data_IF_923150470921
#
_entry.id   IF_923150470921
#
_cell.length_a   1.000
_cell.length_b   1.000
_cell.length_c   1.000
_cell.angle_alpha   90.00
_cell.angle_beta   90.00
_cell.angle_gamma   90.00
#
_symmetry.space_group_name_H-M   'P 1'
#
loop_
_entity.id
_entity.type
_entity.pdbx_description
1 polymer ?
#
# COMPACT_ATOMS: atom_id res chain seq x y z
N UNK A 1 -55.83 53.93 -54.13
CA UNK A 1 -55.91 53.24 -52.90
C UNK A 1 -55.41 51.48 -53.96
N UNK A 2 -53.92 51.34 -53.16
CA UNK A 2 -53.62 50.27 -53.88
C UNK A 2 -52.83 49.13 -52.85
N UNK A 3 -53.06 48.11 -52.52
CA UNK A 3 -52.54 47.05 -51.59
C UNK A 3 -51.90 46.21 -52.49
N UNK A 4 -50.50 46.46 -51.99
CA UNK A 4 -49.35 45.67 -52.61
C UNK A 4 -49.77 44.22 -51.37
N UNK A 5 -50.12 43.22 -51.96
CA UNK A 5 -50.05 41.94 -51.35
C UNK A 5 -48.72 41.68 -51.71
N UNK A 6 -48.27 41.32 -50.32
CA UNK A 6 -46.81 40.86 -50.10
C UNK A 6 -46.92 39.37 -50.27
N UNK A 7 -45.81 38.72 -51.29
CA UNK A 7 -46.02 37.10 -50.56
C UNK A 7 -45.78 36.30 -49.25
N UNK A 8 -46.78 35.26 -49.33
CA UNK A 8 -46.43 34.80 -47.85
C UNK A 8 -45.42 34.22 -47.83
N UNK A 9 -43.88 34.40 -47.09
CA UNK A 9 -43.20 33.67 -47.31
C UNK A 9 -43.14 32.41 -46.14
N UNK A 10 -43.28 31.36 -46.73
CA UNK A 10 -43.49 30.10 -46.01
C UNK A 10 -41.96 29.28 -45.31
N UNK A 11 -42.04 30.04 -43.79
CA UNK A 11 -41.25 29.84 -42.93
C UNK A 11 -40.30 28.23 -43.75
N UNK A 12 -39.04 28.20 -43.40
CA UNK A 12 -38.08 27.21 -43.84
C UNK A 12 -38.32 26.49 -42.64
N UNK A 13 -39.06 25.08 -43.04
CA UNK A 13 -38.88 23.93 -41.97
C UNK A 13 -37.58 23.86 -41.65
N UNK A 14 -37.22 24.10 -40.41
CA UNK A 14 -36.02 23.69 -39.78
C UNK A 14 -36.20 21.92 -39.02
N UNK A 15 -35.68 20.83 -39.44
CA UNK A 15 -36.43 19.85 -39.13
C UNK A 15 -35.92 19.90 -37.78
N UNK A 16 -36.54 19.96 -36.75
CA UNK A 16 -35.95 19.85 -35.26
C UNK A 16 -35.76 17.98 -35.17
N UNK A 17 -34.02 18.26 -35.63
CA UNK A 17 -33.43 17.12 -35.05
C UNK A 17 -33.05 16.63 -33.56
N UNK A 18 -34.00 16.52 -32.84
CA UNK A 18 -33.78 16.00 -31.43
C UNK A 18 -32.98 15.14 -30.96
N UNK A 19 -32.77 14.53 -32.81
CA UNK A 19 -31.62 13.60 -32.11
C UNK A 19 -30.22 13.61 -31.68
N UNK A 20 -29.83 14.75 -31.55
CA UNK A 20 -28.34 15.35 -30.98
C UNK A 20 -28.78 15.72 -29.57
N UNK A 21 -30.19 15.90 -28.96
CA UNK A 21 -30.09 16.28 -28.23
C UNK A 21 -29.71 14.90 -26.97
N UNK A 22 -30.17 13.83 -27.32
CA UNK A 22 -30.45 12.51 -26.49
C UNK A 22 -28.96 11.91 -26.50
N UNK A 23 -27.82 12.75 -27.95
CA UNK A 23 -26.74 11.69 -27.78
C UNK A 23 -26.15 12.94 -26.74
N UNK A 24 -25.95 14.05 -26.83
CA UNK A 24 -25.71 15.31 -25.69
C UNK A 24 -26.38 14.80 -24.07
N UNK A 25 -27.15 14.40 -23.93
CA UNK A 25 -27.46 14.06 -22.66
C UNK A 25 -26.86 12.88 -21.98
N UNK A 26 -26.57 11.62 -22.78
CA UNK A 26 -25.53 10.43 -22.71
C UNK A 26 -24.43 10.52 -22.65
N UNK A 27 -23.96 11.29 -23.70
CA UNK A 27 -22.58 12.29 -23.54
C UNK A 27 -21.98 12.38 -22.06
N UNK A 28 -22.88 13.56 -21.24
CA UNK A 28 -22.37 14.10 -20.49
C UNK A 28 -22.34 13.10 -19.08
N UNK A 29 -23.32 11.85 -19.12
CA UNK A 29 -23.54 10.85 -18.97
C UNK A 29 -21.98 10.17 -18.45
N UNK A 30 -21.56 9.88 -19.55
CA UNK A 30 -20.67 9.02 -20.14
C UNK A 30 -19.72 9.61 -19.13
N UNK A 31 -19.13 10.70 -19.67
CA UNK A 31 -17.46 11.80 -18.92
C UNK A 31 -17.79 11.23 -17.50
N UNK A 32 -18.86 11.81 -16.91
CA UNK A 32 -19.43 11.69 -15.85
C UNK A 32 -18.57 10.07 -14.81
N UNK A 33 -19.31 8.94 -15.65
CA UNK A 33 -19.42 8.02 -15.34
C UNK A 33 -17.43 7.30 -15.07
N UNK A 34 -16.86 8.06 -16.08
CA UNK A 34 -15.28 7.39 -16.85
C UNK A 34 -14.56 8.20 -15.52
N UNK A 35 -14.87 9.65 -15.20
CA UNK A 35 -14.13 10.69 -14.26
C UNK A 35 -14.46 9.53 -13.23
N UNK A 36 -15.45 9.09 -12.67
CA UNK A 36 -15.71 8.65 -11.29
C UNK A 36 -14.61 7.54 -11.24
N UNK A 37 -14.88 6.70 -12.39
CA UNK A 37 -14.05 5.30 -12.47
C UNK A 37 -12.38 5.08 -12.09
N UNK A 38 -12.31 6.27 -12.77
CA UNK A 38 -10.67 7.06 -13.02
C UNK A 38 -9.91 7.40 -11.57
N UNK A 39 -10.91 8.14 -11.16
CA UNK A 39 -10.79 8.63 -9.73
C UNK A 39 -10.98 7.55 -8.68
N UNK A 40 -11.72 6.68 -8.62
CA UNK A 40 -11.80 5.41 -8.01
C UNK A 40 -10.62 4.59 -8.10
N UNK A 41 -10.45 3.94 -9.46
CA UNK A 41 -8.84 3.44 -9.74
C UNK A 41 -7.91 3.97 -8.99
N UNK A 42 -7.64 5.06 -9.16
CA UNK A 42 -6.63 6.09 -8.98
C UNK A 42 -6.53 5.84 -7.13
N UNK A 43 -7.26 6.08 -6.46
CA UNK A 43 -7.27 6.02 -5.20
C UNK A 43 -6.88 4.52 -4.63
N UNK A 44 -7.90 3.10 -5.48
CA UNK A 44 -7.32 2.00 -5.07
C UNK A 44 -6.31 1.40 -5.52
N UNK A 45 -5.37 2.26 -6.61
CA UNK A 45 -4.28 1.84 -6.82
C UNK A 45 -3.34 2.18 -5.51
N UNK A 46 -3.49 3.56 -5.31
CA UNK A 46 -2.85 4.07 -3.71
C UNK A 46 -2.80 3.27 -2.94
N UNK A 47 -3.65 2.92 -2.64
CA UNK A 47 -4.29 1.81 -1.06
C UNK A 47 -3.55 0.53 -1.64
N UNK A 48 -3.91 0.19 -3.03
CA UNK A 48 -3.39 -1.07 -2.29
C UNK A 48 -1.51 -1.29 -2.85
N UNK A 49 -1.18 -0.30 -3.56
CA UNK A 49 0.61 -0.13 -3.15
C UNK A 49 0.96 -0.45 -2.20
N UNK A 50 0.31 0.68 -1.53
CA UNK A 50 0.76 1.01 -0.01
C UNK A 50 0.03 -0.17 0.81
N UNK A 51 -0.50 -0.71 0.81
CA UNK A 51 -1.22 -2.44 1.31
C UNK A 51 0.23 -3.96 1.22
N UNK A 52 0.43 -3.19 0.03
CA UNK A 52 1.75 -4.35 -0.87
C UNK A 52 2.94 -4.22 -0.12
N UNK A 53 3.55 -2.72 -0.11
CA UNK A 53 4.44 -2.70 0.74
C UNK A 53 4.53 -2.90 2.02
N UNK A 54 3.42 -2.85 2.57
CA UNK A 54 3.23 -2.80 4.12
C UNK A 54 3.43 -4.61 4.20
N UNK A 55 2.77 -5.14 2.94
CA UNK A 55 2.61 -6.52 3.61
C UNK A 55 4.31 -7.09 3.38
N UNK A 56 4.87 -6.60 1.76
CA UNK A 56 6.15 -7.01 1.74
C UNK A 56 7.09 -6.61 3.76
N UNK A 57 6.82 -5.59 3.46
CA UNK A 57 7.83 -4.83 5.13
C UNK A 57 7.30 -6.28 6.38
N UNK A 58 5.84 -6.42 6.65
CA UNK A 58 5.67 -7.55 7.40
C UNK A 58 6.12 -8.71 6.98
N UNK A 59 5.91 -9.58 6.05
CA UNK A 59 6.66 -10.23 5.50
C UNK A 59 8.22 -10.79 5.92
N UNK A 60 8.94 -9.49 5.22
CA UNK A 60 10.16 -9.51 5.68
C UNK A 60 10.54 -9.16 7.41
N UNK A 61 10.08 -8.57 8.28
CA UNK A 61 10.11 -8.64 9.10
C UNK A 61 9.76 -10.02 10.35
N UNK A 62 8.47 -10.63 9.58
CA UNK A 62 8.08 -12.29 10.16
C UNK A 62 8.77 -13.57 10.11
N UNK A 63 9.70 -12.61 8.80
CA UNK A 63 11.04 -13.60 8.50
C UNK A 63 12.18 -13.44 9.50
N UNK A 64 12.35 -12.10 9.57
CA UNK A 64 13.70 -11.50 10.48
C UNK A 64 13.12 -11.71 12.20
N UNK A 65 12.16 -11.91 12.71
CA UNK A 65 11.42 -12.31 13.83
C UNK A 65 11.73 -13.75 13.79
N UNK A 66 11.75 -14.93 13.35
CA UNK A 66 11.23 -15.88 12.84
C UNK A 66 13.05 -16.42 12.72
N UNK A 67 14.02 -16.29 12.08
CA UNK A 67 15.26 -16.21 11.86
C UNK A 67 15.62 -15.64 13.25
N UNK A 68 15.27 -14.70 13.85
CA UNK A 68 16.06 -14.39 15.28
C UNK A 68 15.87 -15.38 16.39
N UNK A 69 15.18 -16.05 16.28
CA UNK A 69 14.95 -17.06 17.34
C UNK A 69 16.54 -17.52 17.27
N UNK A 70 17.05 -17.44 19.04
CA UNK A 70 17.95 -17.77 19.82
C UNK A 70 17.72 -19.30 20.45
N UNK A 71 18.26 -20.59 20.30
CA UNK A 71 17.86 -21.33 21.16
C UNK A 71 19.24 -21.49 22.00
N UNK A 72 19.47 -22.05 23.41
CA UNK A 72 20.42 -22.42 24.03
C UNK A 72 20.84 -23.30 24.08
N UNK A 73 22.54 -23.92 23.43
CA UNK A 73 22.73 -25.06 23.12
C UNK A 73 23.78 -25.32 23.98
N UNK A 74 23.43 -26.28 24.93
CA UNK A 74 24.93 -27.18 25.64
C UNK A 74 24.58 -26.85 27.12
N UNK A 75 25.59 -26.76 28.26
CA UNK A 75 25.24 -26.47 29.31
C UNK A 75 25.76 -24.76 29.90
N UNK A 76 24.80 -24.67 30.69
CA UNK A 76 24.95 -23.36 31.58
C UNK A 76 26.06 -23.62 32.70
N UNK A 77 26.85 -22.62 32.89
CA UNK A 77 27.95 -22.60 33.38
C UNK A 77 28.11 -21.76 34.32
N UNK A 78 27.77 -22.13 35.76
CA UNK A 78 28.28 -20.65 36.39
C UNK A 78 29.14 -20.52 37.39
N UNK A 79 30.13 -19.83 37.19
CA UNK A 79 31.22 -19.25 37.76
C UNK A 79 30.74 -18.54 39.75
N UNK A 80 31.65 -19.36 40.47
CA UNK A 80 31.41 -18.71 42.11
C UNK A 80 32.48 -17.81 42.37
N UNK A 81 32.18 -16.69 43.39
CA UNK A 81 33.18 -15.79 43.85
C UNK A 81 34.33 -17.12 44.38
N UNK A 82 35.70 -16.43 44.72
CA UNK A 82 37.33 -17.11 45.62
C UNK A 82 36.65 -17.77 46.76
N UNK A 83 35.13 -17.08 47.33
CA UNK A 83 34.66 -17.52 49.00
C UNK A 83 33.71 -18.61 48.49
N UNK A 84 33.39 -18.97 47.75
CA UNK A 84 31.88 -19.86 46.67
C UNK A 84 31.10 -19.43 48.07
N UNK A 85 30.79 -18.14 48.05
CA UNK A 85 29.13 -17.47 49.16
C UNK A 85 28.30 -16.90 48.04
N UNK A 86 28.97 -16.78 46.49
CA UNK A 86 28.05 -16.14 45.55
C UNK A 86 28.50 -16.72 43.89
N UNK A 87 27.43 -16.48 43.11
CA UNK A 87 27.81 -16.65 41.56
C UNK A 87 28.25 -15.38 41.14
N UNK A 88 28.91 -15.30 40.27
CA UNK A 88 29.66 -14.36 40.18
C UNK A 88 29.61 -13.95 38.68
N UNK A 89 29.61 -14.71 37.81
CA UNK A 89 29.83 -15.41 36.46
C UNK A 89 28.74 -16.39 36.08
N UNK A 90 27.45 -16.06 35.04
CA UNK A 90 27.11 -17.47 34.45
C UNK A 90 27.40 -16.79 32.83
N UNK A 91 27.60 -18.15 31.98
CA UNK A 91 27.99 -18.13 31.09
C UNK A 91 27.01 -19.47 30.01
N UNK A 92 26.34 -19.15 29.28
CA UNK A 92 25.57 -20.35 28.44
C UNK A 92 25.76 -20.25 27.16
N UNK A 93 26.00 -21.16 26.05
CA UNK A 93 25.91 -20.63 24.83
C UNK A 93 24.86 -20.70 23.84
N UNK A 94 24.59 -19.58 23.04
CA UNK A 94 23.45 -18.92 22.16
C UNK A 94 23.64 -19.84 20.79
N UNK A 95 22.71 -20.69 19.93
CA UNK A 95 22.94 -20.85 18.74
C UNK A 95 21.55 -20.54 17.79
N UNK A 96 21.53 -20.01 17.10
CA UNK A 96 19.93 -19.70 16.46
C UNK A 96 19.53 -20.58 15.88
N UNK A 97 17.76 -20.88 16.30
CA UNK A 97 17.13 -22.16 16.53
C UNK A 97 17.15 -22.42 14.45
N UNK A 98 17.54 -21.90 13.48
CA UNK A 98 17.46 -21.80 11.72
C UNK A 98 19.14 -20.95 11.32
N UNK A 99 19.44 -22.05 10.52
CA UNK A 99 20.55 -21.48 9.91
C UNK A 99 20.88 -20.30 9.09
N UNK A 100 19.52 -19.50 8.90
CA UNK A 100 19.04 -18.37 8.17
C UNK A 100 19.67 -16.90 7.93
N UNK A 101 20.59 -17.16 9.42
CA UNK A 101 20.79 -15.40 9.65
C UNK A 101 21.07 -15.47 10.50
N UNK A 102 22.58 -14.67 10.81
CA UNK A 102 23.79 -14.61 12.06
C UNK A 102 23.06 -13.86 12.79
N UNK A 103 22.38 -14.27 14.31
CA UNK A 103 22.10 -12.60 14.87
C UNK A 103 22.96 -11.92 15.36
N UNK A 104 22.83 -10.94 15.02
CA UNK A 104 23.37 -9.50 15.36
C UNK A 104 23.34 -9.15 17.03
N UNK A 105 23.86 -9.96 17.82
CA UNK A 105 24.27 -9.58 19.26
C UNK A 105 24.93 -8.45 18.46
N UNK A 106 24.22 -7.05 19.08
CA UNK A 106 24.86 -5.42 19.43
C UNK A 106 26.32 -5.24 18.94
N UNK A 107 26.34 -4.83 17.80
CA UNK A 107 27.85 -3.93 17.32
C UNK A 107 28.39 -3.52 18.41
N UNK A 108 29.56 -3.43 18.70
CA UNK A 108 30.66 -2.74 19.76
C UNK A 108 30.44 -1.16 19.75
N UNK A 109 29.78 -0.51 20.58
CA UNK A 109 29.62 1.40 20.63
C UNK A 109 30.84 1.41 20.00
N UNK A 110 31.39 2.60 19.27
CA UNK A 110 31.88 2.73 18.58
C UNK A 110 32.64 3.78 19.34
N UNK A 111 33.80 3.96 18.52
CA UNK A 111 34.92 5.22 19.52
C UNK A 111 34.42 6.34 18.92
N UNK A 112 34.44 7.35 20.11
CA UNK A 112 34.20 8.60 20.09
C UNK A 112 35.10 9.50 19.31
#
# INVERSE_FOLDING_TARGET
MSRKTAPYQSPARIYDDQRGITGLETAIVLIAFVVVASVFAFAVLNVGLLSSQKSEQAALGGLEATSASLSIRGDVIASANAGKTAIDTVRFNLAPASTSSEPSICPPPGPW
#
